data_IF_481870030427
#
_entry.id   IF_481870030427
#
_cell.length_a   1.000
_cell.length_b   1.000
_cell.length_c   1.000
_cell.angle_alpha   90.00
_cell.angle_beta   90.00
_cell.angle_gamma   90.00
#
_symmetry.space_group_name_H-M   'P 1'
#
loop_
_entity.id
_entity.type
_entity.pdbx_description
1 polymer ?
#
# COMPACT_ATOMS: atom_id res chain seq x y z
N UNK A 1 -9.09 -8.93 7.63
CA UNK A 1 -8.34 -9.69 6.63
C UNK A 1 -7.45 -8.85 6.05
N UNK A 2 -6.41 -9.77 5.38
CA UNK A 2 -4.97 -8.71 5.10
C UNK A 2 -5.46 -7.91 4.23
N UNK A 3 -4.74 -6.87 4.45
CA UNK A 3 -4.72 -6.13 3.43
C UNK A 3 -2.80 -6.32 2.56
N UNK A 4 -2.14 -6.19 3.27
CA UNK A 4 -1.44 -6.88 2.82
C UNK A 4 -0.87 -7.80 3.99
N UNK A 5 0.00 -9.19 3.61
CA UNK A 5 0.76 -9.84 4.38
C UNK A 5 1.81 -10.67 3.77
N UNK A 6 3.75 -9.99 4.11
CA UNK A 6 4.41 -10.46 3.38
C UNK A 6 5.80 -10.66 5.03
N UNK A 7 6.93 -11.48 4.92
CA UNK A 7 7.85 -10.99 5.59
C UNK A 7 8.52 -9.52 4.89
N UNK A 8 8.88 -8.86 5.53
CA UNK A 8 9.60 -7.45 5.51
C UNK A 8 11.00 -7.42 4.98
N UNK A 9 11.75 -9.14 5.20
CA UNK A 9 12.99 -8.95 4.50
C UNK A 9 12.79 -9.63 3.20
N UNK A 10 11.72 -9.80 2.92
CA UNK A 10 11.48 -10.39 1.46
C UNK A 10 10.81 -9.39 0.24
N UNK A 11 10.36 -8.02 1.14
CA UNK A 11 9.85 -7.08 0.04
C UNK A 11 11.19 -6.44 -0.64
N UNK A 12 10.85 -6.21 -2.27
CA UNK A 12 11.89 -5.96 -3.18
C UNK A 12 11.31 -4.72 -3.83
N UNK A 13 10.15 -4.24 -3.94
CA UNK A 13 9.46 -3.44 -4.56
C UNK A 13 8.38 -3.01 -4.17
N UNK A 14 8.07 -1.29 -3.70
CA UNK A 14 6.66 -1.43 -3.58
C UNK A 14 6.52 0.20 -4.65
N UNK A 15 5.64 0.26 -5.21
CA UNK A 15 4.94 0.92 -6.43
C UNK A 15 3.80 1.90 -5.41
N UNK A 16 3.94 2.86 -5.28
CA UNK A 16 2.65 3.85 -5.11
C UNK A 16 2.09 4.86 -6.09
N UNK A 17 0.53 5.05 -6.22
CA UNK A 17 0.34 5.84 -7.04
C UNK A 17 -0.80 7.02 -6.21
N UNK A 18 -0.90 7.88 -5.97
CA UNK A 18 -1.53 8.77 -5.10
C UNK A 18 -2.69 9.38 -6.16
N UNK A 19 -3.97 10.28 -5.27
CA UNK A 19 -5.03 10.86 -6.28
C UNK A 19 -4.65 12.10 -7.43
N UNK A 20 -3.26 12.47 -7.11
CA UNK A 20 -2.92 13.32 -8.39
C UNK A 20 -2.18 13.18 -9.53
N UNK A 21 -1.69 11.52 -9.22
CA UNK A 21 -0.64 10.81 -10.18
C UNK A 21 1.00 11.28 -9.59
N UNK A 22 1.07 11.43 -8.26
CA UNK A 22 2.24 12.10 -7.73
C UNK A 22 2.89 10.80 -6.89
N UNK A 23 2.49 9.64 -7.56
CA UNK A 23 3.37 8.16 -7.45
C UNK A 23 5.11 8.45 -6.97
N UNK A 24 5.39 7.06 -6.10
CA UNK A 24 6.89 7.12 -6.52
C UNK A 24 7.08 5.02 -6.25
N UNK A 25 8.58 5.49 -6.57
CA UNK A 25 8.94 3.68 -6.32
C UNK A 25 10.23 3.71 -4.94
N UNK A 26 9.60 2.65 -4.34
CA UNK A 26 10.58 2.05 -3.14
C UNK A 26 11.23 0.84 -3.75
N UNK A 27 12.61 0.43 -3.76
CA UNK A 27 13.32 -0.22 -4.38
C UNK A 27 14.56 -0.81 -3.41
N UNK A 28 14.56 -2.01 -2.75
CA UNK A 28 15.57 -2.72 -2.62
C UNK A 28 16.61 -2.82 -3.41
N UNK A 29 18.00 -1.86 -3.58
CA UNK A 29 19.23 -2.54 -3.68
C UNK A 29 20.07 -3.16 -3.31
N UNK A 30 21.13 -3.25 -3.75
CA UNK A 30 22.83 -3.67 -3.12
C UNK A 30 22.84 -2.44 -2.43
N UNK A 31 22.66 -1.63 -1.87
CA UNK A 31 23.08 -0.76 -0.57
C UNK A 31 21.93 -0.42 0.00
N UNK A 32 20.88 -1.12 0.01
CA UNK A 32 20.20 -0.63 1.04
C UNK A 32 18.78 -0.28 0.05
N UNK A 33 17.77 0.40 0.62
CA UNK A 33 16.51 0.68 0.11
C UNK A 33 16.84 2.34 -0.22
N UNK A 34 15.90 2.17 -1.91
CA UNK A 34 15.89 3.77 -2.51
C UNK A 34 14.63 4.00 -2.49
N UNK A 35 14.44 5.42 -3.31
CA UNK A 35 13.18 6.03 -3.01
C UNK A 35 13.43 6.95 -4.59
N UNK A 36 12.87 6.60 -5.88
CA UNK A 36 13.05 6.84 -7.10
C UNK A 36 14.57 7.06 -7.58
N UNK A 37 15.09 6.09 -7.19
CA UNK A 37 16.92 5.63 -7.18
C UNK A 37 17.80 6.62 -6.61
N UNK A 38 16.77 8.08 -5.22
CA UNK A 38 17.80 8.12 -4.00
C UNK A 38 17.66 7.17 -2.53
N UNK A 39 19.33 7.23 -2.31
CA UNK A 39 18.88 6.41 -0.68
C UNK A 39 17.88 6.84 0.03
N UNK A 40 17.16 6.10 0.62
CA UNK A 40 16.24 6.46 1.92
C UNK A 40 16.35 6.35 3.44
N UNK A 41 16.16 7.05 4.24
CA UNK A 41 16.11 6.51 5.53
C UNK A 41 16.22 5.32 5.75
N UNK A 42 16.80 4.53 6.06
CA UNK A 42 16.45 3.13 6.30
C UNK A 42 15.64 2.89 7.30
N UNK A 43 16.59 3.95 8.48
CA UNK A 43 15.23 3.32 10.02
C UNK A 43 14.18 3.80 9.69
N UNK A 44 13.85 4.92 8.89
CA UNK A 44 12.23 5.67 8.92
C UNK A 44 11.52 3.91 7.74
N UNK A 45 12.34 3.64 7.11
CA UNK A 45 11.74 2.86 6.19
C UNK A 45 11.19 1.28 6.94
N UNK A 46 12.13 0.59 7.67
CA UNK A 46 12.35 -0.40 8.40
C UNK A 46 10.95 -0.56 9.38
N UNK A 47 10.87 0.66 9.94
CA UNK A 47 9.72 0.37 11.33
C UNK A 47 7.94 1.30 10.01
N UNK A 48 8.23 1.22 8.74
CA UNK A 48 7.02 1.79 8.21
C UNK A 48 6.90 -0.19 7.33
N UNK A 49 7.82 -0.77 7.02
CA UNK A 49 7.68 -1.90 6.49
C UNK A 49 7.19 -2.95 7.01
N UNK A 50 7.71 -2.46 8.41
CA UNK A 50 6.86 -3.44 9.73
C UNK A 50 5.59 -3.00 10.08
N UNK A 51 5.16 -2.34 9.79
CA UNK A 51 3.63 -2.01 10.15
C UNK A 51 2.93 -1.93 9.09
N UNK A 52 3.64 -2.17 7.37
CA UNK A 52 2.90 -2.54 6.37
C UNK A 52 2.30 -3.63 6.26
N UNK A 53 3.79 -4.75 6.96
CA UNK A 53 3.59 -6.35 6.28
C UNK A 53 2.37 -6.67 7.20
N UNK A 54 1.54 -5.99 8.19
CA UNK A 54 0.64 -6.92 9.31
C UNK A 54 -0.69 -5.71 8.77
N UNK A 55 -0.54 -4.98 7.38
CA UNK A 55 -1.91 -4.35 7.69
C UNK A 55 -3.36 -5.13 7.39
N UNK A 56 -4.22 -5.19 7.76
CA UNK A 56 -5.48 -5.32 7.96
C UNK A 56 -6.78 -4.17 7.44
N UNK A 57 -7.71 -5.03 7.19
CA UNK A 57 -8.76 -4.19 6.80
C UNK A 57 -9.94 -3.85 8.07
N UNK A 58 -11.02 -3.13 7.92
CA UNK A 58 -11.91 -3.08 9.24
C UNK A 58 -12.95 -4.22 9.39
N UNK A 59 -13.86 -4.06 8.43
CA UNK A 59 -14.68 -5.00 8.07
C UNK A 59 -15.13 -5.16 6.75
N UNK A 60 -15.96 -6.08 6.30
CA UNK A 60 -16.62 -6.16 4.64
C UNK A 60 -17.44 -5.08 4.64
N UNK A 61 -17.85 -4.11 3.13
CA UNK A 61 -18.67 -3.75 3.12
C UNK A 61 -19.22 -4.02 1.50
N UNK A 62 -20.11 -4.91 2.35
CA UNK A 62 -20.97 -6.15 1.06
C UNK A 62 -21.86 -5.49 -0.29
N UNK A 63 -22.09 -3.92 0.61
CA UNK A 63 -22.68 -3.02 -0.52
C UNK A 63 -22.49 -2.36 -1.44
N UNK A 64 -20.62 -2.32 -1.55
CA UNK A 64 -19.92 -1.33 -2.53
C UNK A 64 -19.39 -2.55 -3.50
N UNK A 65 -20.06 -1.48 -4.32
CA UNK A 65 -20.02 -1.44 -5.81
C UNK A 65 -19.23 -0.60 -6.14
N UNK A 66 -18.05 -1.07 -6.83
CA UNK A 66 -16.85 -0.27 -6.94
C UNK A 66 -16.79 -0.05 -8.71
N UNK A 67 -17.40 -1.29 -9.33
CA UNK A 67 -17.70 -1.21 -10.63
C UNK A 67 -17.60 0.59 -11.56
N UNK A 68 -16.61 0.56 -12.45
CA UNK A 68 -16.26 1.83 -12.65
C UNK A 68 -15.95 3.01 -11.96
N UNK A 69 -15.39 2.85 -10.95
CA UNK A 69 -14.43 3.71 -10.11
C UNK A 69 -13.00 3.34 -10.65
N UNK A 70 -12.79 4.13 -10.36
CA UNK A 70 -10.93 4.75 -10.41
C UNK A 70 -10.64 4.60 -8.60
N UNK A 71 -9.29 4.04 -8.62
CA UNK A 71 -8.61 3.88 -7.14
C UNK A 71 -7.96 5.44 -7.05
N UNK A 72 -8.56 5.88 -5.72
CA UNK A 72 -7.70 7.43 -5.82
C UNK A 72 -6.19 6.65 -4.78
N UNK A 73 -5.68 5.81 -4.49
CA UNK A 73 -4.68 5.51 -4.29
C UNK A 73 -4.53 3.53 -4.35
N UNK A 74 -3.30 3.56 -4.95
CA UNK A 74 -3.05 1.88 -4.94
C UNK A 74 -1.62 2.23 -4.62
N UNK A 75 -1.01 0.63 -3.57
CA UNK A 75 0.15 0.63 -3.47
C UNK A 75 0.58 -0.66 -4.38
N UNK A 76 1.62 -0.99 -4.91
CA UNK A 76 1.57 -2.39 -5.63
C UNK A 76 2.67 -2.75 -4.39
N UNK A 77 2.95 -4.20 -3.87
CA UNK A 77 4.44 -4.40 -3.59
C UNK A 77 4.64 -5.97 -4.22
N UNK A 78 5.67 -6.10 -4.62
CA UNK A 78 6.46 -7.27 -5.04
C UNK A 78 7.56 -7.91 -3.71
N UNK A 79 7.23 -9.12 -3.26
CA UNK A 79 8.15 -9.68 -2.88
C UNK A 79 8.60 -11.33 -3.39
N UNK A 80 9.91 -12.01 -2.77
CA UNK A 80 10.64 -12.91 -2.93
C UNK A 80 9.45 -14.04 -3.15
N UNK A 81 8.36 -14.17 -2.51
CA UNK A 81 7.29 -15.13 -1.89
C UNK A 81 6.59 -15.77 -3.07
N UNK A 82 5.92 -14.73 -3.49
CA UNK A 82 4.91 -14.58 -4.70
C UNK A 82 5.37 -14.03 -6.13
N UNK A 83 4.39 -14.85 -6.95
CA UNK A 83 4.65 -14.74 -8.49
C UNK A 83 3.84 -13.09 -8.72
N UNK A 84 3.28 -13.39 -8.11
CA UNK A 84 2.36 -11.93 -8.21
C UNK A 84 2.21 -10.76 -6.98
N UNK A 85 2.23 -9.54 -7.69
CA UNK A 85 2.31 -9.09 -6.45
C UNK A 85 0.94 -8.26 -5.60
N UNK A 86 1.05 -8.27 -4.61
CA UNK A 86 0.27 -7.61 -3.20
C UNK A 86 0.11 -6.18 -4.13
N UNK A 87 -1.11 -6.19 -4.39
CA UNK A 87 -2.11 -4.79 -4.88
C UNK A 87 -2.90 -4.40 -4.01
N UNK A 88 -3.01 -3.20 -3.67
CA UNK A 88 -4.26 -3.10 -2.44
C UNK A 88 -4.42 -1.30 -3.24
N UNK A 89 -5.77 -1.38 -3.13
CA UNK A 89 -6.90 -0.15 -4.03
C UNK A 89 -7.63 0.47 -3.27
N UNK A 90 -7.29 2.41 -3.02
CA UNK A 90 -8.37 2.33 -2.08
C UNK A 90 -9.64 2.93 -3.13
N UNK A 91 -11.05 2.82 -3.41
CA UNK A 91 -11.23 4.17 -4.12
C UNK A 91 -12.69 4.69 -3.48
N UNK A 92 -12.80 5.62 -3.56
CA UNK A 92 -13.83 6.91 -3.25
C UNK A 92 -15.41 6.18 -3.12
N UNK A 93 -16.10 6.15 -1.98
CA UNK A 93 -17.26 5.52 -2.39
C UNK A 93 -18.30 5.57 -1.43
N UNK A 94 -19.11 6.44 -1.39
CA UNK A 94 -20.36 7.41 -1.26
C UNK A 94 -19.80 8.77 -0.47
N UNK A 95 -20.10 8.86 1.08
CA UNK A 95 -19.45 9.58 1.82
C UNK A 95 -17.56 9.41 2.10
N UNK A 96 -17.37 7.87 2.02
CA UNK A 96 -16.47 7.85 2.29
C UNK A 96 -15.13 7.33 1.50
N UNK A 97 -14.44 6.09 2.32
CA UNK A 97 -13.85 5.07 1.23
C UNK A 97 -13.64 3.71 1.72
N UNK A 98 -13.47 2.75 -0.12
CA UNK A 98 -13.51 1.07 0.41
C UNK A 98 -11.65 0.78 -0.37
N UNK A 99 -11.63 -0.20 0.42
CA UNK A 99 -10.61 -0.83 -0.30
C UNK A 99 -10.33 -2.46 -0.87
N UNK A 100 -9.59 -2.61 -1.79
CA UNK A 100 -9.65 -4.02 -2.25
C UNK A 100 -8.03 -4.28 -1.82
N UNK A 101 -7.97 -5.73 -1.71
CA UNK A 101 -6.57 -6.61 -1.91
C UNK A 101 -6.65 -7.35 -2.82
N UNK A 102 -5.30 -7.94 -3.44
CA UNK A 102 -5.18 -9.23 -3.89
C UNK A 102 -5.44 -10.35 -3.50
N UNK A 103 -5.04 -10.26 -2.23
CA UNK A 103 -5.33 -11.43 -1.25
C UNK A 103 -6.55 -11.76 -0.70
N UNK A 104 -7.36 -10.97 -0.88
CA UNK A 104 -8.70 -10.61 -1.06
C UNK A 104 -9.52 -10.92 -1.79
N UNK A 105 -9.43 -11.44 -3.10
CA UNK A 105 -9.65 -11.37 -4.52
C UNK A 105 -11.73 -11.30 -4.19
N UNK A 106 -12.43 -10.24 -5.09
CA UNK A 106 -13.56 -10.32 -4.94
C UNK A 106 -14.57 -9.40 -3.78
N UNK A 107 -13.50 -9.31 -2.78
CA UNK A 107 -13.74 -8.71 -0.84
C UNK A 107 -13.58 -7.15 -1.83
N UNK A 108 -14.79 -6.36 -0.96
CA UNK A 108 -14.71 -4.81 -0.95
C UNK A 108 -14.94 -4.75 0.66
N UNK A 109 -14.06 -3.94 1.14
CA UNK A 109 -13.43 -3.27 2.70
C UNK A 109 -14.25 -2.24 3.32
N UNK A 110 -14.84 -1.72 4.12
CA UNK A 110 -14.52 -0.47 4.62
C UNK A 110 -12.95 -0.18 5.00
N UNK A 111 -12.75 1.64 4.71
CA UNK A 111 -11.70 2.23 4.72
C UNK A 111 -11.61 3.77 5.68
N UNK A 112 -10.78 3.31 6.90
CA UNK A 112 -10.90 4.34 7.76
C UNK A 112 -9.32 5.79 6.69
N UNK A 113 -10.03 6.17 5.65
CA UNK A 113 -9.03 6.81 4.89
C UNK A 113 -8.29 8.19 6.14
N UNK A 114 -9.07 8.61 7.62
CA UNK A 114 -8.13 9.72 8.12
C UNK A 114 -6.87 8.42 8.82
N UNK A 115 -7.39 7.50 9.61
CA UNK A 115 -6.05 6.98 9.90
C UNK A 115 -5.80 6.00 9.07
N UNK A 116 -5.80 5.39 7.87
CA UNK A 116 -5.06 4.51 7.25
C UNK A 116 -3.93 5.24 6.30
N UNK A 117 -4.27 6.29 5.78
CA UNK A 117 -3.57 6.97 4.72
C UNK A 117 -2.55 7.17 5.09
N UNK A 118 -2.36 7.44 5.77
CA UNK A 118 -1.12 8.06 6.70
C UNK A 118 -0.25 6.73 6.82
N UNK A 119 -0.78 6.22 7.55
CA UNK A 119 -0.29 4.49 8.13
C UNK A 119 0.57 3.93 6.52
N UNK A 120 -0.55 3.85 5.76
CA UNK A 120 -0.17 2.77 4.38
C UNK A 120 0.71 3.75 3.64
N UNK A 121 0.07 4.64 2.67
CA UNK A 121 0.30 5.66 2.01
C UNK A 121 0.92 6.90 2.23
N UNK A 122 2.18 6.81 2.38
CA UNK A 122 2.79 7.60 3.39
C UNK A 122 3.99 8.37 2.03
N UNK A 123 3.51 9.87 1.96
CA UNK A 123 4.67 10.40 0.99
C UNK A 123 6.23 10.27 1.06
N UNK A 124 6.90 10.58 -0.29
CA UNK A 124 8.76 10.15 0.37
C UNK A 124 9.28 10.98 1.04
N UNK A 125 8.63 12.31 1.33
CA UNK A 125 9.10 13.24 2.15
C UNK A 125 9.35 12.40 3.55
N UNK A 126 8.77 11.44 3.81
CA UNK A 126 8.44 10.93 5.37
C UNK A 126 9.86 10.20 5.31
N UNK A 127 10.27 9.80 4.22
CA UNK A 127 11.87 8.75 4.13
C UNK A 127 13.17 9.59 4.01
N UNK A 128 12.71 10.33 3.68
CA UNK A 128 14.01 12.11 3.41
C UNK A 128 14.45 12.86 4.06
N UNK A 129 15.69 13.13 4.44
CA UNK A 129 16.23 13.99 5.48
C UNK A 129 16.45 15.41 4.24
#
# INVERSE_FOLDING_TARGET
HHLVRGDTVGFRRLTYTFPSDTGYVMELGPEGWTIDGKAADQYRLGRYLESLSGAQAMHFADDADITGLSPAYRLEIDDVDRTDPIVVEVFPWRDGFVVTSSLNPGSVMAFDAEREVPRLFRPRSAFQH
#
